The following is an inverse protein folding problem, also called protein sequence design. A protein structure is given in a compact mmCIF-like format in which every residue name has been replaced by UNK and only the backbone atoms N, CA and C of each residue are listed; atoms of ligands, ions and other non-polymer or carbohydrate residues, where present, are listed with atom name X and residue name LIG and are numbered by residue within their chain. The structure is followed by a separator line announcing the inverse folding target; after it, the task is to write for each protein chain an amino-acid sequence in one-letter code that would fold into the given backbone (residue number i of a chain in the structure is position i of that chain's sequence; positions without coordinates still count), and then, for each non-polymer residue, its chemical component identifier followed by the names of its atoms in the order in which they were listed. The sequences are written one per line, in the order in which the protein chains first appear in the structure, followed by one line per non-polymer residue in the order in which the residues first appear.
data_IF_371800268177
#
_entry.id   IF_371800268177
#
_cell.length_a   1.000
_cell.length_b   1.000
_cell.length_c   1.000
_cell.angle_alpha   90.00
_cell.angle_beta   90.00
_cell.angle_gamma   90.00
#
_symmetry.space_group_name_H-M   'P 1'
#
loop_
_entity.id
_entity.type
_entity.pdbx_description
1 polymer ?
2 non-polymer ?
3 water ?
#
# COMPACT_ATOMS: atom_id res chain seq x y z
N UNK A 21 -4.00 20.48 -4.18
CA UNK A 21 -4.50 19.25 -3.58
C UNK A 21 -3.70 18.05 -4.08
N UNK A 22 -3.02 17.38 -3.15
CA UNK A 22 -2.17 16.24 -3.49
C UNK A 22 -2.99 14.99 -3.80
N UNK A 23 -2.44 14.13 -4.66
CA UNK A 23 -3.09 12.86 -4.99
C UNK A 23 -2.35 11.69 -4.36
N UNK A 24 -3.09 10.79 -3.74
CA UNK A 24 -2.50 9.65 -3.05
C UNK A 24 -3.00 8.32 -3.59
N UNK A 25 -2.09 7.35 -3.68
CA UNK A 25 -2.45 5.99 -4.04
C UNK A 25 -2.37 5.07 -2.83
N UNK A 26 -3.51 4.51 -2.43
CA UNK A 26 -3.51 3.49 -1.40
C UNK A 26 -3.55 2.13 -2.07
N UNK A 27 -2.36 1.62 -2.40
CA UNK A 27 -2.21 0.34 -3.06
C UNK A 27 -2.08 -0.77 -2.04
N UNK A 28 -2.75 -1.90 -2.27
CA UNK A 28 -2.73 -2.97 -1.28
C UNK A 28 -2.86 -4.37 -1.87
N UNK A 29 -2.51 -5.36 -1.06
CA UNK A 29 -2.84 -6.75 -1.35
C UNK A 29 -3.40 -7.43 -0.10
N UNK A 30 -4.51 -8.13 -0.27
CA UNK A 30 -5.10 -8.88 0.83
C UNK A 30 -5.56 -10.25 0.35
N UNK A 31 -5.40 -11.26 1.20
CA UNK A 31 -5.80 -12.62 0.86
C UNK A 31 -7.09 -13.00 1.56
N UNK A 32 -7.31 -12.44 2.75
CA UNK A 32 -8.48 -12.77 3.55
C UNK A 32 -9.29 -11.54 3.96
N UNK A 33 -8.91 -10.38 3.44
CA UNK A 33 -9.69 -9.17 3.64
C UNK A 33 -9.19 -8.23 4.73
N UNK A 34 -8.38 -8.76 5.64
CA UNK A 34 -7.85 -7.98 6.76
C UNK A 34 -7.16 -6.71 6.29
N UNK A 35 -6.22 -6.86 5.36
CA UNK A 35 -5.44 -5.74 4.86
C UNK A 35 -6.29 -4.76 4.06
N UNK A 36 -7.33 -5.27 3.40
CA UNK A 36 -8.22 -4.41 2.63
C UNK A 36 -8.93 -3.41 3.54
N UNK A 37 -9.36 -3.89 4.70
CA UNK A 37 -10.00 -3.02 5.68
C UNK A 37 -9.01 -1.98 6.20
N UNK A 38 -7.76 -2.42 6.40
CA UNK A 38 -6.69 -1.51 6.78
C UNK A 38 -6.47 -0.46 5.70
N UNK A 39 -6.47 -0.92 4.45
CA UNK A 39 -6.29 -0.04 3.30
C UNK A 39 -7.41 0.99 3.21
N UNK A 40 -8.65 0.53 3.40
CA UNK A 40 -9.80 1.42 3.35
C UNK A 40 -9.78 2.43 4.50
N UNK A 41 -9.31 1.98 5.66
CA UNK A 41 -9.19 2.86 6.82
C UNK A 41 -8.13 3.93 6.58
N UNK A 42 -7.05 3.55 5.90
CA UNK A 42 -5.97 4.47 5.59
C UNK A 42 -6.41 5.49 4.53
N UNK A 43 -7.18 5.02 3.56
CA UNK A 43 -7.68 5.87 2.49
C UNK A 43 -8.65 6.92 3.03
N UNK A 44 -9.61 6.46 3.83
CA UNK A 44 -10.60 7.33 4.46
C UNK A 44 -9.93 8.38 5.33
N UNK A 45 -8.91 7.97 6.08
CA UNK A 45 -8.16 8.89 6.92
C UNK A 45 -7.39 9.90 6.09
N UNK A 46 -6.89 9.45 4.94
CA UNK A 46 -6.13 10.31 4.05
C UNK A 46 -7.01 11.37 3.40
N UNK A 47 -8.27 11.03 3.16
CA UNK A 47 -9.23 11.98 2.63
C UNK A 47 -9.49 13.09 3.64
N UNK A 48 -9.49 12.72 4.92
CA UNK A 48 -9.67 13.68 6.00
C UNK A 48 -8.46 14.60 6.11
N UNK A 49 -7.34 14.17 5.53
CA UNK A 49 -6.14 14.99 5.48
C UNK A 49 -6.17 15.95 4.31
N UNK A 50 -7.15 15.77 3.43
CA UNK A 50 -7.33 16.65 2.29
C UNK A 50 -6.54 16.24 1.07
N UNK A 51 -6.72 14.99 0.64
CA UNK A 51 -6.01 14.48 -0.53
C UNK A 51 -6.95 13.69 -1.44
N UNK A 52 -6.70 13.75 -2.74
CA UNK A 52 -7.44 12.93 -3.69
C UNK A 52 -6.92 11.50 -3.62
N UNK A 53 -7.64 10.66 -2.89
CA UNK A 53 -7.18 9.31 -2.59
C UNK A 53 -7.75 8.26 -3.53
N UNK A 54 -6.88 7.40 -4.05
CA UNK A 54 -7.30 6.33 -4.95
C UNK A 54 -6.95 4.97 -4.36
N UNK A 55 -7.96 4.12 -4.19
CA UNK A 55 -7.76 2.80 -3.61
C UNK A 55 -7.66 1.72 -4.69
N UNK A 56 -6.46 1.20 -4.90
CA UNK A 56 -6.26 0.15 -5.88
C UNK A 56 -5.66 -1.10 -5.25
N UNK A 57 -5.74 -2.20 -5.99
CA UNK A 57 -5.24 -3.48 -5.52
C UNK A 57 -4.30 -4.08 -6.57
N UNK A 58 -3.21 -4.70 -6.12
CA UNK A 58 -2.27 -5.31 -7.04
C UNK A 58 -2.91 -6.48 -7.78
N UNK A 59 -2.58 -6.63 -9.07
CA UNK A 59 -3.12 -7.72 -9.88
C UNK A 59 -2.76 -9.09 -9.32
N UNK A 60 -3.68 -10.03 -9.45
CA UNK A 60 -3.46 -11.39 -8.97
C UNK A 60 -2.71 -12.20 -10.03
N UNK A 61 -1.52 -12.69 -9.68
CA UNK A 61 -0.83 -13.62 -10.55
C UNK A 61 -1.56 -14.96 -10.47
N UNK A 62 -1.27 -15.85 -11.41
CA UNK A 62 -2.03 -17.09 -11.62
C UNK A 62 -3.45 -16.77 -12.12
N UNK A 63 -3.93 -17.55 -13.10
CA UNK A 63 -5.18 -17.29 -13.83
C UNK A 63 -6.41 -17.09 -12.94
N UNK A 64 -7.45 -16.50 -13.52
CA UNK A 64 -8.71 -16.26 -12.82
C UNK A 64 -9.33 -17.58 -12.37
N UNK A 65 -9.06 -18.63 -13.14
CA UNK A 65 -9.53 -19.97 -12.81
C UNK A 65 -8.74 -20.56 -11.65
N UNK A 66 -9.40 -21.41 -10.86
CA UNK A 66 -8.78 -22.09 -9.72
C UNK A 66 -8.17 -21.12 -8.71
N UNK A 67 -8.47 -19.83 -8.86
CA UNK A 67 -7.95 -18.81 -7.97
C UNK A 67 -8.83 -18.68 -6.74
N UNK A 68 -10.14 -18.72 -6.96
CA UNK A 68 -11.11 -18.63 -5.87
C UNK A 68 -11.53 -20.02 -5.39
N UNK A 69 -10.68 -21.01 -5.67
CA UNK A 69 -10.99 -22.41 -5.37
C UNK A 69 -11.11 -22.66 -3.87
N UNK A 70 -10.00 -23.02 -3.23
CA UNK A 70 -9.99 -23.33 -1.81
C UNK A 70 -10.28 -22.09 -0.97
N UNK A 71 -9.23 -21.34 -0.65
CA UNK A 71 -9.37 -20.10 0.11
C UNK A 71 -9.37 -18.90 -0.83
N UNK A 72 -10.27 -17.95 -0.58
CA UNK A 72 -10.38 -16.73 -1.38
C UNK A 72 -11.35 -15.72 -0.80
N UNK A 73 -11.06 -14.44 -1.04
CA UNK A 73 -11.94 -13.33 -0.67
C UNK A 73 -11.35 -12.00 -1.14
N UNK A 74 -10.89 -11.97 -2.39
CA UNK A 74 -10.45 -10.73 -3.02
C UNK A 74 -11.70 -9.90 -3.39
N UNK A 75 -11.61 -8.57 -3.31
CA UNK A 75 -12.75 -7.69 -3.63
C UNK A 75 -12.76 -7.36 -5.12
N UNK A 76 -13.94 -7.33 -5.74
CA UNK A 76 -14.03 -7.14 -7.20
C UNK A 76 -13.92 -5.68 -7.66
N UNK A 77 -14.56 -4.78 -6.93
CA UNK A 77 -14.79 -3.42 -7.42
C UNK A 77 -13.65 -2.46 -7.12
N UNK A 78 -12.72 -2.89 -6.27
CA UNK A 78 -11.44 -2.21 -6.16
C UNK A 78 -10.73 -2.34 -7.50
N UNK A 79 -10.34 -1.21 -8.11
CA UNK A 79 -9.67 -1.27 -9.41
C UNK A 79 -8.23 -1.79 -9.30
N UNK A 80 -7.80 -2.52 -10.33
CA UNK A 80 -6.44 -3.06 -10.37
C UNK A 80 -5.44 -1.98 -10.77
N UNK A 81 -4.27 -1.99 -10.14
CA UNK A 81 -3.25 -0.99 -10.41
C UNK A 81 -2.23 -1.46 -11.45
N UNK A 82 -1.62 -0.50 -12.14
CA UNK A 82 -0.56 -0.78 -13.09
C UNK A 82 0.77 -0.31 -12.52
N UNK A 83 1.85 -1.07 -12.78
CA UNK A 83 3.19 -0.76 -12.27
C UNK A 83 3.67 0.65 -12.63
N UNK A 84 3.19 1.19 -13.74
CA UNK A 84 3.66 2.47 -14.23
C UNK A 84 2.97 3.69 -13.65
N UNK A 85 1.74 3.51 -13.17
CA UNK A 85 0.94 4.64 -12.71
C UNK A 85 1.42 5.20 -11.37
N UNK A 86 2.32 4.49 -10.71
CA UNK A 86 2.79 4.88 -9.38
C UNK A 86 3.52 6.22 -9.36
N UNK A 87 3.91 6.71 -10.53
CA UNK A 87 4.62 7.98 -10.63
C UNK A 87 3.65 9.15 -10.74
N UNK A 88 2.36 8.85 -10.87
CA UNK A 88 1.35 9.89 -11.06
C UNK A 88 0.97 10.57 -9.74
N UNK A 89 1.16 9.86 -8.64
CA UNK A 89 0.74 10.35 -7.33
C UNK A 89 1.88 11.06 -6.61
N UNK A 90 1.54 11.84 -5.59
CA UNK A 90 2.54 12.53 -4.78
C UNK A 90 2.89 11.71 -3.55
N UNK A 91 1.96 10.85 -3.15
CA UNK A 91 2.16 9.99 -1.99
C UNK A 91 1.62 8.59 -2.26
N UNK A 92 2.35 7.58 -1.80
CA UNK A 92 1.92 6.20 -1.97
C UNK A 92 1.92 5.46 -0.64
N UNK A 93 0.78 4.87 -0.29
CA UNK A 93 0.71 4.00 0.87
C UNK A 93 0.56 2.56 0.42
N UNK A 94 1.45 1.70 0.91
CA UNK A 94 1.42 0.29 0.54
C UNK A 94 1.06 -0.56 1.75
N UNK A 95 0.05 -1.40 1.60
CA UNK A 95 -0.36 -2.30 2.66
C UNK A 95 -0.48 -3.71 2.13
N UNK A 96 0.16 -4.67 2.78
CA UNK A 96 0.18 -6.02 2.25
C UNK A 96 0.11 -7.09 3.32
N UNK A 97 -0.57 -8.19 3.00
CA UNK A 97 -0.50 -9.39 3.82
C UNK A 97 0.91 -9.96 3.69
N UNK A 98 1.39 -10.59 4.76
CA UNK A 98 2.74 -11.13 4.77
C UNK A 98 2.77 -12.54 5.37
N UNK A 99 3.73 -13.35 4.93
CA UNK A 99 3.94 -14.67 5.52
C UNK A 99 5.44 -14.95 5.68
N UNK A 100 5.79 -15.50 6.83
CA UNK A 100 7.18 -15.86 7.16
C UNK A 100 8.13 -14.67 7.11
N UNK A 101 7.60 -13.47 7.30
CA UNK A 101 8.43 -12.28 7.44
C UNK A 101 8.70 -11.48 6.18
N UNK A 102 8.00 -11.80 5.10
CA UNK A 102 8.19 -11.08 3.85
C UNK A 102 6.87 -10.84 3.14
N UNK A 103 6.90 -9.98 2.11
CA UNK A 103 5.72 -9.67 1.31
C UNK A 103 5.02 -10.92 0.79
N UNK A 104 3.77 -10.77 0.39
CA UNK A 104 3.11 -11.80 -0.39
C UNK A 104 3.65 -11.73 -1.81
N UNK A 105 3.65 -12.86 -2.50
CA UNK A 105 4.22 -12.97 -3.84
C UNK A 105 3.63 -11.94 -4.81
N UNK A 106 2.36 -11.62 -4.62
CA UNK A 106 1.65 -10.70 -5.50
C UNK A 106 2.19 -9.28 -5.40
N UNK A 107 2.46 -8.82 -4.18
CA UNK A 107 2.97 -7.47 -3.98
C UNK A 107 4.42 -7.35 -4.43
N UNK A 108 5.21 -8.39 -4.16
CA UNK A 108 6.61 -8.41 -4.56
C UNK A 108 6.74 -8.38 -6.07
N UNK A 109 5.94 -9.20 -6.74
CA UNK A 109 5.94 -9.27 -8.20
C UNK A 109 5.60 -7.92 -8.84
N UNK A 110 4.68 -7.20 -8.22
CA UNK A 110 4.22 -5.92 -8.73
C UNK A 110 5.29 -4.83 -8.63
N UNK A 111 5.95 -4.77 -7.47
CA UNK A 111 6.90 -3.70 -7.20
C UNK A 111 8.19 -3.84 -8.01
N UNK A 112 8.54 -5.07 -8.36
CA UNK A 112 9.72 -5.33 -9.18
C UNK A 112 9.54 -4.75 -10.59
N UNK A 113 8.29 -4.54 -10.98
CA UNK A 113 7.97 -4.04 -12.31
C UNK A 113 8.20 -2.54 -12.44
N UNK A 114 8.48 -1.88 -11.31
CA UNK A 114 8.70 -0.44 -11.31
C UNK A 114 10.15 -0.09 -11.66
N UNK A 115 10.78 -0.94 -12.47
CA UNK A 115 12.16 -0.75 -12.87
C UNK A 115 12.36 0.46 -13.77
N UNK A 116 11.33 0.78 -14.55
CA UNK A 116 11.38 1.94 -15.43
C UNK A 116 11.17 3.22 -14.65
N UNK A 117 10.52 3.10 -13.50
CA UNK A 117 10.24 4.25 -12.64
C UNK A 117 11.46 4.58 -11.78
N UNK A 118 12.26 3.56 -11.51
CA UNK A 118 13.43 3.67 -10.64
C UNK A 118 14.55 4.48 -11.29
N UNK A 119 15.03 4.02 -12.44
CA UNK A 119 16.14 4.67 -13.13
C UNK A 119 15.75 6.04 -13.65
N UNK A 120 14.46 6.22 -13.91
CA UNK A 120 13.93 7.49 -14.39
C UNK A 120 13.96 8.54 -13.29
N UNK A 121 14.00 8.08 -12.05
CA UNK A 121 13.98 8.96 -10.90
C UNK A 121 12.57 9.45 -10.63
N UNK A 122 11.59 8.68 -11.09
CA UNK A 122 10.19 9.07 -11.01
C UNK A 122 9.68 9.17 -9.58
N UNK A 123 10.08 8.23 -8.73
CA UNK A 123 9.53 8.14 -7.38
C UNK A 123 10.40 8.81 -6.33
N UNK A 124 11.41 9.55 -6.77
CA UNK A 124 12.30 10.26 -5.84
C UNK A 124 11.54 11.37 -5.12
N UNK A 125 11.76 11.46 -3.80
CA UNK A 125 11.18 12.49 -2.94
C UNK A 125 9.66 12.43 -2.80
N UNK A 126 9.04 11.38 -3.33
CA UNK A 126 7.62 11.16 -3.10
C UNK A 126 7.43 10.51 -1.73
N UNK A 127 6.37 10.92 -1.03
CA UNK A 127 6.12 10.46 0.33
C UNK A 127 5.50 9.07 0.35
N UNK A 128 5.99 8.20 1.22
CA UNK A 128 5.47 6.85 1.31
C UNK A 128 5.35 6.30 2.72
N UNK A 129 4.52 5.26 2.87
CA UNK A 129 4.33 4.60 4.15
C UNK A 129 3.88 3.15 3.92
N UNK A 130 4.03 2.31 4.94
CA UNK A 130 3.73 0.88 4.79
C UNK A 130 2.89 0.31 5.94
N UNK A 131 1.93 -0.54 5.59
CA UNK A 131 1.20 -1.33 6.57
C UNK A 131 1.36 -2.82 6.26
N UNK A 132 1.39 -3.65 7.29
CA UNK A 132 1.51 -5.10 7.10
C UNK A 132 0.58 -5.88 8.02
N UNK A 133 0.36 -7.15 7.68
CA UNK A 133 -0.46 -8.04 8.50
C UNK A 133 0.00 -9.49 8.36
N UNK A 134 -0.45 -10.34 9.27
CA UNK A 134 -0.06 -11.75 9.27
C UNK A 134 -1.27 -12.66 9.03
N UNK A 140 6.29 -12.66 11.67
CA UNK A 140 7.32 -12.04 10.86
C UNK A 140 6.98 -10.61 10.48
N UNK A 141 6.11 -9.99 11.27
CA UNK A 141 5.58 -8.66 10.96
C UNK A 141 6.66 -7.61 10.76
N UNK A 142 7.60 -7.52 11.70
CA UNK A 142 8.62 -6.48 11.67
C UNK A 142 9.56 -6.60 10.47
N UNK A 143 10.04 -7.82 10.21
CA UNK A 143 10.92 -8.05 9.07
C UNK A 143 10.22 -7.70 7.77
N UNK A 144 8.93 -8.01 7.70
CA UNK A 144 8.13 -7.72 6.52
C UNK A 144 7.95 -6.22 6.33
N UNK A 145 7.65 -5.53 7.42
CA UNK A 145 7.50 -4.07 7.41
C UNK A 145 8.79 -3.41 6.92
N UNK A 146 9.91 -3.93 7.39
CA UNK A 146 11.23 -3.40 7.06
C UNK A 146 11.61 -3.68 5.61
N UNK A 147 11.37 -4.91 5.16
CA UNK A 147 11.68 -5.31 3.79
C UNK A 147 10.95 -4.43 2.78
N UNK A 148 9.68 -4.15 3.07
CA UNK A 148 8.85 -3.35 2.18
C UNK A 148 9.31 -1.90 2.14
N UNK A 149 9.57 -1.33 3.31
CA UNK A 149 10.06 0.04 3.42
C UNK A 149 11.37 0.22 2.67
N UNK A 150 12.22 -0.80 2.71
CA UNK A 150 13.52 -0.76 2.05
C UNK A 150 13.38 -0.62 0.54
N UNK A 151 12.45 -1.37 -0.04
CA UNK A 151 12.22 -1.31 -1.48
C UNK A 151 11.75 0.07 -1.91
N UNK A 152 10.94 0.70 -1.06
CA UNK A 152 10.46 2.05 -1.32
C UNK A 152 11.60 3.06 -1.20
N UNK A 153 12.51 2.82 -0.26
CA UNK A 153 13.68 3.68 -0.08
C UNK A 153 14.63 3.56 -1.27
N UNK A 154 14.62 2.40 -1.92
CA UNK A 154 15.46 2.17 -3.09
C UNK A 154 15.04 3.05 -4.25
N UNK A 155 13.77 3.47 -4.24
CA UNK A 155 13.26 4.39 -5.24
C UNK A 155 13.37 5.83 -4.75
N UNK A 156 14.05 6.02 -3.62
CA UNK A 156 14.29 7.34 -3.08
C UNK A 156 13.09 7.98 -2.42
N UNK A 157 12.12 7.16 -2.02
CA UNK A 157 10.91 7.67 -1.39
C UNK A 157 11.14 8.05 0.07
N UNK A 158 10.55 9.17 0.48
CA UNK A 158 10.56 9.59 1.87
C UNK A 158 9.59 8.72 2.66
N UNK A 159 10.05 8.19 3.79
CA UNK A 159 9.24 7.24 4.55
C UNK A 159 8.65 7.84 5.82
N UNK A 160 7.34 7.66 5.98
CA UNK A 160 6.64 8.06 7.20
C UNK A 160 6.34 6.83 8.04
N UNK A 161 6.91 6.77 9.26
CA UNK A 161 6.84 5.58 10.12
C UNK A 161 5.44 5.28 10.65
N UNK A 162 5.33 4.22 11.44
CA UNK A 162 4.04 3.70 11.89
C UNK A 162 3.39 4.49 13.02
N UNK A 163 2.17 4.07 13.34
CA UNK A 163 1.35 4.55 14.47
C UNK A 163 2.12 5.22 15.61
N UNK A 164 2.44 4.45 16.64
CA UNK A 164 3.19 4.93 17.79
C UNK A 164 2.56 6.16 18.43
N UNK A 193 -8.75 -12.51 12.29
CA UNK A 193 -10.12 -12.39 11.79
C UNK A 193 -10.37 -11.07 11.07
N UNK A 194 -10.47 -10.01 11.85
CA UNK A 194 -10.83 -8.69 11.35
C UNK A 194 -10.10 -7.64 12.18
N UNK A 195 -9.59 -6.59 11.53
CA UNK A 195 -8.81 -5.54 12.21
C UNK A 195 -9.49 -5.02 13.48
N UNK A 196 -8.71 -4.88 14.54
CA UNK A 196 -9.22 -4.36 15.80
C UNK A 196 -9.39 -2.85 15.70
N UNK A 197 -10.05 -2.27 16.69
CA UNK A 197 -10.35 -0.84 16.69
C UNK A 197 -9.07 0.00 16.71
N UNK A 198 -8.05 -0.49 17.40
CA UNK A 198 -6.78 0.22 17.50
C UNK A 198 -5.99 0.14 16.19
N UNK A 199 -6.12 -0.98 15.47
CA UNK A 199 -5.46 -1.13 14.19
C UNK A 199 -6.06 -0.18 13.15
N UNK A 200 -7.39 -0.14 13.12
CA UNK A 200 -8.11 0.71 12.18
C UNK A 200 -7.84 2.19 12.45
N UNK A 201 -7.78 2.54 13.73
CA UNK A 201 -7.47 3.92 14.12
C UNK A 201 -6.03 4.26 13.75
N UNK A 202 -5.14 3.28 13.90
CA UNK A 202 -3.75 3.46 13.55
C UNK A 202 -3.58 3.70 12.06
N UNK A 203 -4.22 2.85 11.26
CA UNK A 203 -4.18 2.99 9.81
C UNK A 203 -4.79 4.31 9.37
N UNK A 204 -5.87 4.70 10.04
CA UNK A 204 -6.56 5.95 9.76
C UNK A 204 -5.65 7.15 10.01
N UNK A 205 -5.09 7.21 11.21
CA UNK A 205 -4.16 8.27 11.59
C UNK A 205 -2.96 8.31 10.65
N UNK A 206 -2.39 7.14 10.40
CA UNK A 206 -1.25 7.00 9.50
C UNK A 206 -1.58 7.57 8.12
N UNK A 207 -2.75 7.19 7.60
CA UNK A 207 -3.20 7.68 6.31
C UNK A 207 -3.36 9.19 6.28
N UNK A 208 -3.92 9.76 7.35
CA UNK A 208 -4.09 11.21 7.42
C UNK A 208 -2.74 11.89 7.56
N UNK A 209 -1.87 11.32 8.39
CA UNK A 209 -0.56 11.89 8.65
C UNK A 209 0.27 11.99 7.37
N UNK A 210 0.18 10.96 6.54
CA UNK A 210 0.90 10.95 5.26
C UNK A 210 0.37 12.04 4.33
N UNK A 211 -0.95 12.13 4.23
CA UNK A 211 -1.59 13.16 3.42
C UNK A 211 -1.24 14.55 3.93
N UNK A 212 -1.19 14.68 5.25
CA UNK A 212 -0.88 15.95 5.89
C UNK A 212 0.56 16.36 5.63
N UNK A 213 1.47 15.39 5.64
CA UNK A 213 2.87 15.65 5.37
C UNK A 213 3.08 15.99 3.89
N UNK A 214 2.52 15.17 3.01
CA UNK A 214 2.68 15.33 1.57
C UNK A 214 2.26 16.72 1.09
N UNK A 215 1.14 17.21 1.62
CA UNK A 215 0.64 18.54 1.27
C UNK A 215 1.63 19.62 1.69
N UNK A 216 2.25 19.43 2.85
CA UNK A 216 3.22 20.38 3.38
C UNK A 216 4.45 20.47 2.47
N UNK A 217 4.70 19.41 1.72
CA UNK A 217 5.84 19.37 0.80
C UNK A 217 5.51 20.02 -0.55
N UNK A 218 4.25 20.36 -0.76
CA UNK A 218 3.82 20.99 -2.00
C UNK A 218 3.19 22.36 -1.74
X LIG B 1 -4.94 -10.71 5.04
X LIG B 1 -3.72 -10.64 5.85
X LIG B 1 -5.35 -9.36 4.65
X LIG B 1 -4.69 -11.50 3.84
X LIG B 1 -5.99 -11.34 5.83
#
# INVERSE_FOLDING_TARGET
MGSSHHHHHHSSGLVPRGSHMVKMLVLYYSAYGYMEQMAKAAAEGAREGGAEVTLKRVPELVPEEVAKASHYKIDQEVPIATPGELADYDAIIIGTATRYGMMASQMKNFLDQTGGLWAKGALINKVGSVMVSTATQHGGAELALISTQWQMQHHGMIIVPLSYAYREQMGNDVVRGGAPYGMTTTADGDGSRQPSAQELDGARFQGRRVAEITAKLHG
SO4 S O1 O2 O3 O4
#
